data_IF_028412544058
#
_entry.id   IF_028412544058
#
_cell.length_a   1.000
_cell.length_b   1.000
_cell.length_c   1.000
_cell.angle_alpha   90.00
_cell.angle_beta   90.00
_cell.angle_gamma   90.00
#
_symmetry.space_group_name_H-M   'P 1'
#
loop_
_entity.id
_entity.type
_entity.pdbx_description
1 polymer ?
#
# COMPACT_ATOMS: atom_id res chain seq x y z
N UNK A 1 8.58 -28.03 5.21
CA UNK A 1 8.05 -27.06 4.92
C UNK A 1 6.39 -27.94 4.39
N UNK A 2 6.46 -28.55 3.35
CA UNK A 2 5.09 -29.43 3.44
C UNK A 2 4.06 -29.74 4.48
N UNK A 3 4.77 -29.90 6.15
CA UNK A 3 4.07 -30.34 7.10
C UNK A 3 3.81 -28.92 7.57
N UNK A 4 4.09 -27.98 7.45
CA UNK A 4 3.70 -26.25 8.06
C UNK A 4 2.87 -25.51 6.61
N UNK A 5 3.19 -26.25 5.72
CA UNK A 5 2.35 -25.79 4.78
C UNK A 5 0.41 -26.45 5.17
N UNK A 6 0.20 -27.41 5.50
CA UNK A 6 -0.51 -28.42 5.82
C UNK A 6 -0.84 -27.71 7.09
N UNK A 7 -0.43 -27.27 7.71
CA UNK A 7 -1.02 -26.83 9.62
C UNK A 7 -1.23 -25.30 9.15
N UNK A 8 -0.99 -25.04 8.35
CA UNK A 8 -1.60 -23.33 8.06
C UNK A 8 -2.98 -23.32 7.33
N UNK A 9 -3.27 -24.20 6.05
CA UNK A 9 -4.48 -24.72 6.17
C UNK A 9 -5.01 -25.41 6.91
N UNK A 10 -4.79 -25.88 8.70
CA UNK A 10 -5.58 -26.17 9.10
C UNK A 10 -5.89 -24.78 10.06
N UNK A 11 -5.74 -23.50 9.64
CA UNK A 11 -6.54 -22.24 10.29
C UNK A 11 -7.60 -22.02 8.85
N UNK A 12 -9.04 -21.80 9.78
CA UNK A 12 -10.04 -21.52 9.13
C UNK A 12 -10.06 -20.30 8.83
N UNK A 13 -9.47 -19.47 7.89
CA UNK A 13 -8.95 -17.84 7.57
C UNK A 13 -10.22 -18.14 6.32
N UNK A 14 -11.28 -17.12 6.71
CA UNK A 14 -12.20 -16.71 5.59
C UNK A 14 -12.37 -15.32 5.27
N UNK A 15 -12.45 -15.05 3.71
CA UNK A 15 -13.05 -14.12 3.37
C UNK A 15 -14.19 -13.52 3.43
N UNK A 16 -14.78 -12.51 3.64
CA UNK A 16 -16.43 -12.00 3.95
C UNK A 16 -16.05 -10.48 3.45
N UNK A 17 -17.23 -10.43 2.27
CA UNK A 17 -17.39 -9.11 1.90
C UNK A 17 -17.37 -7.68 3.11
N UNK A 18 -17.14 -6.77 2.65
CA UNK A 18 -16.86 -5.72 3.80
C UNK A 18 -18.55 -5.46 3.79
N UNK A 19 -18.85 -4.83 4.88
CA UNK A 19 -19.88 -4.64 5.42
C UNK A 19 -20.10 -3.69 6.23
N UNK A 20 -20.85 -2.29 6.64
CA UNK A 20 -21.01 -1.11 6.70
C UNK A 20 -20.04 -1.40 8.81
N UNK A 21 -21.39 -2.73 9.08
CA UNK A 21 -20.59 -2.68 10.33
C UNK A 21 -19.31 -2.83 10.74
N UNK A 22 -18.67 -3.07 9.68
CA UNK A 22 -16.67 -3.01 9.79
C UNK A 22 -16.10 -1.99 9.85
N UNK A 23 -17.03 -0.48 9.70
CA UNK A 23 -16.73 0.44 9.48
C UNK A 23 -15.07 1.21 10.66
N UNK A 24 -16.04 0.47 12.24
CA UNK A 24 -14.93 1.27 13.38
C UNK A 24 -14.30 0.25 13.40
N UNK A 25 -14.03 -0.76 13.13
CA UNK A 25 -12.88 -2.13 13.17
C UNK A 25 -12.04 -2.18 12.25
N UNK A 26 -12.32 -1.09 10.72
CA UNK A 26 -11.51 -0.62 9.57
C UNK A 26 -10.30 0.21 10.14
N UNK A 27 -11.31 1.11 10.87
CA UNK A 27 -10.50 2.57 11.83
C UNK A 27 -9.80 2.28 12.33
N UNK A 28 -9.83 1.37 13.51
CA UNK A 28 -8.84 0.98 14.29
C UNK A 28 -7.58 0.20 14.04
N UNK A 29 -8.15 -0.59 12.73
CA UNK A 29 -6.91 -1.36 11.95
C UNK A 29 -5.86 0.18 11.61
N UNK A 30 -6.50 0.94 11.02
CA UNK A 30 -5.79 2.16 10.62
C UNK A 30 -5.15 3.10 11.20
N UNK A 31 -5.41 2.84 12.27
CA UNK A 31 -4.96 3.77 13.73
C UNK A 31 -4.10 3.37 14.16
N UNK A 32 -3.73 1.57 14.01
CA UNK A 32 -2.47 1.21 14.56
C UNK A 32 -1.35 1.72 13.71
N UNK A 33 -0.97 2.47 12.64
CA UNK A 33 -0.04 3.33 12.51
C UNK A 33 -0.01 4.85 12.38
N UNK A 34 0.88 5.50 13.36
CA UNK A 34 1.15 6.80 13.28
C UNK A 34 0.54 7.67 12.17
N UNK A 35 0.97 7.40 11.43
CA UNK A 35 1.03 7.72 9.74
C UNK A 35 -0.50 7.59 9.70
N UNK A 36 -0.95 6.62 9.52
CA UNK A 36 -2.85 6.62 9.14
C UNK A 36 -3.46 7.33 10.52
N UNK A 37 -3.07 6.94 11.32
CA UNK A 37 -3.87 8.19 12.84
C UNK A 37 -3.80 9.93 12.19
N UNK A 38 -2.80 9.93 11.57
CA UNK A 38 -2.90 11.78 11.31
C UNK A 38 -3.54 11.85 10.14
N UNK A 39 -4.22 11.05 9.08
CA UNK A 39 -5.37 11.18 8.03
C UNK A 39 -6.43 11.46 8.38
N UNK A 40 -6.38 10.35 9.68
CA UNK A 40 -8.15 9.93 10.17
C UNK A 40 -8.62 11.03 11.35
N UNK A 41 -7.77 12.17 10.95
CA UNK A 41 -8.23 13.06 11.72
C UNK A 41 -9.86 14.07 11.07
N UNK A 42 -10.04 13.75 10.38
CA UNK A 42 -10.80 14.51 9.93
C UNK A 42 -11.92 13.13 9.15
N UNK A 43 -13.61 13.46 10.32
CA UNK A 43 -14.59 12.30 9.94
C UNK A 43 -15.21 12.60 8.67
N UNK A 44 -15.26 13.39 8.33
CA UNK A 44 -15.93 14.14 6.67
C UNK A 44 -15.43 13.15 5.66
N UNK A 45 -13.79 13.16 5.97
CA UNK A 45 -12.57 12.44 4.62
C UNK A 45 -12.71 10.86 5.29
N UNK A 46 -13.05 10.42 6.27
CA UNK A 46 -13.08 9.10 6.81
C UNK A 46 -14.42 8.64 6.13
N UNK A 47 -15.80 9.44 6.11
CA UNK A 47 -17.37 8.67 6.00
C UNK A 47 -16.98 8.87 4.39
N UNK A 48 -16.19 9.52 3.29
CA UNK A 48 -16.06 10.10 2.34
C UNK A 48 -15.23 8.25 1.52
N UNK A 49 -14.26 8.26 1.97
CA UNK A 49 -12.94 7.36 1.70
C UNK A 49 -14.12 5.81 2.31
N UNK A 50 -14.51 5.69 3.35
CA UNK A 50 -15.08 4.53 3.82
C UNK A 50 -16.61 4.38 2.65
N UNK A 51 -17.46 4.97 1.91
CA UNK A 51 -18.23 5.28 0.71
C UNK A 51 -17.57 4.53 -0.05
N UNK A 52 -16.08 4.94 -0.50
CA UNK A 52 -15.95 4.50 -1.98
C UNK A 52 -15.46 3.16 -1.72
N UNK A 53 -14.86 2.75 -0.83
CA UNK A 53 -15.24 1.47 -1.00
C UNK A 53 -16.14 0.53 -1.38
N UNK A 54 -17.17 0.91 -1.40
CA UNK A 54 -18.07 -0.05 -1.99
C UNK A 54 -18.34 0.26 -3.46
N UNK A 55 -17.33 1.21 -4.16
CA UNK A 55 -17.73 1.30 -5.90
C UNK A 55 -17.55 0.39 -6.45
N UNK A 56 -18.20 -0.11 -7.77
CA UNK A 56 -17.56 -1.34 -8.79
C UNK A 56 -16.43 -1.55 -9.36
N UNK A 57 -15.36 -0.47 -8.62
CA UNK A 57 -13.96 -0.64 -9.45
C UNK A 57 -12.99 -1.21 -8.34
N UNK A 58 -13.87 -1.40 -7.37
CA UNK A 58 -12.95 -2.42 -6.03
C UNK A 58 -13.06 -3.24 -5.60
N UNK A 59 -12.96 -4.16 -4.56
CA UNK A 59 -13.80 -5.40 -3.65
C UNK A 59 -12.92 -5.37 -2.52
N UNK A 60 -13.56 -5.24 -1.68
CA UNK A 60 -13.31 -5.42 -0.20
C UNK A 60 -13.68 -6.52 0.61
N UNK A 61 -12.97 -6.82 1.47
CA UNK A 61 -13.04 -8.11 2.20
C UNK A 61 -12.46 -8.04 4.30
N UNK A 62 -13.17 -8.38 4.81
CA UNK A 62 -12.75 -8.78 6.29
C UNK A 62 -12.38 -9.96 6.53
N UNK A 63 -11.02 -10.58 6.96
CA UNK A 63 -10.21 -11.17 6.78
C UNK A 63 -10.75 -11.58 7.93
N UNK A 64 -11.19 -13.18 8.22
CA UNK A 64 -11.48 -13.87 9.29
C UNK A 64 -10.82 -14.55 10.09
N UNK A 65 -10.79 -14.87 11.08
CA UNK A 65 -10.25 -16.22 12.26
C UNK A 65 -11.55 -16.73 13.15
N UNK A 66 -12.25 -18.01 12.72
CA UNK A 66 -13.52 -17.83 12.89
C UNK A 66 -14.47 -16.34 12.94
N UNK A 67 -15.03 -15.88 14.26
CA UNK A 67 -15.89 -14.19 14.25
C UNK A 67 -14.93 -13.12 14.19
N UNK A 68 -13.59 -13.27 14.54
CA UNK A 68 -12.97 -12.20 14.84
C UNK A 68 -12.36 -11.92 13.47
N UNK A 69 -12.61 -10.44 13.41
CA UNK A 69 -11.98 -9.74 12.14
C UNK A 69 -10.13 -9.53 12.60
N UNK A 70 -9.13 -10.01 11.59
CA UNK A 70 -7.93 -10.25 11.81
C UNK A 70 -6.80 -9.19 11.28
N UNK A 71 -8.28 -8.43 9.95
CA UNK A 71 -7.78 -7.49 9.07
C UNK A 71 -8.48 -7.18 7.51
N UNK A 72 -7.59 -6.97 6.50
CA UNK A 72 -8.52 -6.36 5.57
C UNK A 72 -7.98 -6.30 4.50
N UNK A 73 -8.55 -7.03 3.31
CA UNK A 73 -8.12 -7.21 2.08
C UNK A 73 -8.59 -6.84 1.10
N UNK A 74 -8.11 -6.00 -0.45
CA UNK A 74 -8.72 -5.63 -1.39
C UNK A 74 -8.36 -6.45 -2.90
N UNK A 75 -9.41 -6.04 -3.73
CA UNK A 75 -8.64 -6.24 -5.16
C UNK A 75 -9.36 -4.74 -5.87
N UNK A 76 -8.42 -4.17 -6.08
CA UNK A 76 -8.20 -3.04 -6.32
C UNK A 76 -8.25 -2.41 -8.15
N UNK A 77 -8.71 -1.67 -9.00
CA UNK A 77 -8.71 -1.94 -10.04
C UNK A 77 -9.74 -2.53 -10.57
N UNK A 78 -10.57 -3.11 -10.48
CA UNK A 78 -11.60 -3.94 -11.87
C UNK A 78 -11.85 -3.40 -12.34
N UNK A 79 -12.03 -4.26 -13.41
CA UNK A 79 -12.58 -3.75 -15.23
C UNK A 79 -10.59 -3.58 -15.62
N UNK A 80 -9.68 -3.00 -15.28
CA UNK A 80 -8.58 -3.06 -15.53
C UNK A 80 -7.86 -4.03 -16.33
N UNK A 81 -7.08 -3.92 -17.29
CA UNK A 81 -6.20 -4.80 -17.56
C UNK A 81 -5.83 -5.54 -16.45
N UNK A 82 -4.91 -4.60 -15.52
CA UNK A 82 -4.07 -5.36 -14.49
C UNK A 82 -4.85 -4.68 -12.92
N UNK A 83 -5.18 -5.67 -12.30
CA UNK A 83 -5.40 -5.93 -11.10
C UNK A 83 -4.52 -5.32 -9.79
N UNK A 84 -4.66 -4.69 -8.99
CA UNK A 84 -4.03 -4.80 -7.85
C UNK A 84 -4.71 -5.23 -6.40
N UNK A 85 -3.91 -5.90 -5.61
CA UNK A 85 -4.41 -6.05 -4.38
C UNK A 85 -3.79 -5.64 -3.25
N UNK A 86 -4.58 -5.39 -1.90
CA UNK A 86 -4.01 -5.02 -0.57
C UNK A 86 -4.58 -6.05 0.61
N UNK A 87 -3.43 -5.95 1.33
CA UNK A 87 -3.89 -6.84 3.07
C UNK A 87 -3.03 -6.40 3.54
N UNK A 88 -3.87 -6.50 4.55
CA UNK A 88 -3.49 -4.97 5.67
C UNK A 88 -3.98 -5.98 6.89
N UNK A 89 -3.07 -6.69 8.50
CA UNK A 89 -3.46 -7.18 9.48
C UNK A 89 -3.18 -6.33 10.59
N UNK A 90 -4.33 -6.20 11.96
CA UNK A 90 -3.30 -5.79 13.18
C UNK A 90 -2.25 -6.43 12.88
N UNK A 91 -1.47 -5.92 14.54
CA UNK A 91 -0.06 -6.66 14.34
C UNK A 91 -0.36 -7.53 15.66
N UNK A 92 -1.49 -8.08 15.87
CA UNK A 92 -1.35 -9.05 17.09
C UNK A 92 -1.72 -10.50 16.73
N UNK A 93 -2.11 -10.27 14.86
CA UNK A 93 -2.58 -11.27 13.84
C UNK A 93 -0.88 -11.13 12.86
N UNK A 94 -0.11 -10.37 12.97
CA UNK A 94 1.34 -10.61 12.11
C UNK A 94 1.83 -12.23 12.65
N UNK A 95 2.78 -12.27 11.78
CA UNK A 95 3.94 -13.79 11.94
C UNK A 95 3.06 -14.80 12.17
N UNK A 96 1.66 -15.08 12.05
CA UNK A 96 1.05 -16.03 12.38
C UNK A 96 0.25 -17.12 11.08
N UNK A 97 0.70 -16.77 9.65
CA UNK A 97 0.46 -17.36 8.41
C UNK A 97 -0.75 -17.19 8.20
N UNK A 98 -1.69 -15.93 9.10
CA UNK A 98 -3.02 -15.48 8.18
C UNK A 98 -2.72 -14.71 7.05
N UNK A 99 -1.84 -14.16 7.30
CA UNK A 99 -1.39 -13.17 5.78
C UNK A 99 -1.74 -13.94 4.94
N UNK A 100 -0.88 -15.52 4.48
CA UNK A 100 -0.32 -15.86 3.78
C UNK A 100 -1.51 -16.92 3.31
N UNK A 101 -2.43 -16.92 4.48
CA UNK A 101 -3.83 -18.22 3.94
C UNK A 101 -4.97 -17.47 3.47
N UNK A 102 -4.74 -15.95 4.11
CA UNK A 102 -6.15 -14.89 3.59
C UNK A 102 -5.51 -15.05 1.96
N UNK A 103 -4.81 -14.17 1.56
CA UNK A 103 -3.88 -14.09 0.23
C UNK A 103 -4.02 -15.29 -0.54
N UNK A 104 -3.86 -16.43 -0.17
CA UNK A 104 -4.65 -17.80 -0.95
C UNK A 104 -5.55 -17.65 -1.53
N UNK A 105 -6.65 -17.56 -0.08
CA UNK A 105 -8.70 -17.32 -0.68
C UNK A 105 -8.44 -16.48 -1.40
N UNK A 106 -7.86 -14.74 -1.44
CA UNK A 106 -7.77 -13.69 -2.40
C UNK A 106 -7.66 -14.15 -3.86
N UNK A 107 -6.86 -14.59 -3.80
CA UNK A 107 -6.32 -15.17 -5.40
C UNK A 107 -7.59 -16.14 -5.74
N UNK A 108 -7.99 -17.42 -5.27
CA UNK A 108 -9.27 -17.78 -5.11
C UNK A 108 -10.31 -17.30 -5.84
N UNK A 109 -10.74 -15.57 -5.07
CA UNK A 109 -11.61 -14.80 -5.30
C UNK A 109 -11.51 -14.40 -6.95
N UNK A 110 -10.23 -14.00 -6.95
CA UNK A 110 -9.70 -13.32 -7.98
C UNK A 110 -9.50 -13.96 -9.12
N UNK A 111 -9.55 -15.06 -9.07
CA UNK A 111 -9.50 -16.18 -10.19
C UNK A 111 -11.03 -16.27 -10.41
N UNK A 112 -11.80 -16.66 -9.79
CA UNK A 112 -13.09 -17.64 -9.83
C UNK A 112 -14.40 -16.72 -10.05
N UNK A 113 -14.36 -15.23 -9.16
CA UNK A 113 -15.56 -14.72 -9.15
C UNK A 113 -15.27 -13.30 -10.14
N UNK A 114 -13.76 -12.93 -10.47
CA UNK A 114 -13.46 -11.92 -10.62
C UNK A 114 -13.02 -11.64 -12.35
N UNK A 115 -12.56 -13.29 -12.27
CA UNK A 115 -11.88 -13.26 -13.61
C UNK A 115 -10.44 -12.76 -13.84
N UNK A 116 -9.96 -12.25 -12.98
CA UNK A 116 -8.07 -11.48 -12.89
C UNK A 116 -7.44 -11.74 -14.02
N UNK A 117 -6.59 -11.59 -14.85
CA UNK A 117 -5.88 -12.20 -15.51
C UNK A 117 -4.69 -11.90 -15.19
N UNK A 118 -4.29 -11.07 -14.87
CA UNK A 118 -2.71 -9.92 -14.39
C UNK A 118 -3.09 -9.28 -13.07
N UNK A 119 -2.45 -9.74 -11.72
CA UNK A 119 -2.88 -9.43 -10.45
C UNK A 119 -1.18 -8.95 -10.11
N UNK A 120 -1.17 -7.34 -9.81
CA UNK A 120 0.14 -6.94 -9.16
C UNK A 120 -0.10 -6.73 -7.40
N UNK A 121 1.08 -6.20 -6.79
CA UNK A 121 1.30 -6.03 -5.81
C UNK A 121 2.31 -4.81 -5.89
N UNK A 122 2.04 -3.76 -5.00
CA UNK A 122 2.58 -2.50 -5.06
C UNK A 122 3.00 -2.90 -3.68
N UNK A 123 4.94 -2.56 -3.24
CA UNK A 123 4.91 -2.45 -2.28
C UNK A 123 6.39 -1.79 -1.38
N UNK A 124 6.42 -1.31 -0.56
CA UNK A 124 7.66 -0.14 0.11
C UNK A 124 8.60 -0.85 0.11
N UNK A 125 9.96 -0.48 -0.21
CA UNK A 125 11.30 -1.41 -0.43
C UNK A 125 11.78 -1.92 0.74
N UNK A 126 11.21 -1.18 1.65
CA UNK A 126 11.93 -1.52 3.60
C UNK A 126 10.41 -2.25 4.22
N UNK A 127 9.35 -2.54 3.35
CA UNK A 127 7.95 -3.24 3.57
C UNK A 127 8.98 -5.40 3.33
N UNK A 128 9.57 -5.79 4.49
CA UNK A 128 10.23 -7.14 4.36
C UNK A 128 9.43 -7.96 4.64
N UNK A 129 8.52 -7.83 5.61
CA UNK A 129 7.19 -9.16 5.83
C UNK A 129 6.42 -9.28 4.83
N UNK A 130 6.28 -7.74 3.67
CA UNK A 130 5.02 -8.06 2.28
C UNK A 130 5.69 -8.87 1.52
N UNK A 131 7.32 -8.46 1.53
CA UNK A 131 8.07 -8.82 0.25
C UNK A 131 8.69 -10.19 0.38
N UNK A 132 8.83 -10.37 1.77
CA UNK A 132 8.74 -12.01 1.94
C UNK A 132 7.22 -12.86 1.63
N UNK A 133 6.36 -12.01 1.65
CA UNK A 133 4.81 -12.95 1.51
C UNK A 133 4.96 -12.91 0.07
N UNK A 134 4.84 -11.90 -0.62
CA UNK A 134 5.05 -12.09 -2.14
C UNK A 134 6.35 -13.25 -2.70
N UNK A 135 7.48 -13.36 -2.45
CA UNK A 135 8.14 -14.53 -2.51
C UNK A 135 7.65 -15.81 -1.98
N UNK A 136 6.95 -16.14 -0.90
CA UNK A 136 6.02 -17.38 -0.55
C UNK A 136 4.69 -17.72 -1.82
N UNK A 137 4.05 -16.87 -1.43
CA UNK A 137 3.23 -17.02 -2.71
C UNK A 137 3.79 -17.25 -4.26
N UNK A 138 4.56 -16.74 -4.58
CA UNK A 138 5.44 -17.05 -6.07
C UNK A 138 5.63 -15.86 -6.78
N UNK A 139 4.92 -14.80 -6.15
CA UNK A 139 5.09 -13.37 -6.60
C UNK A 139 6.70 -13.31 -7.41
N UNK A 140 6.87 -12.76 -8.47
CA UNK A 140 7.70 -12.29 -9.39
C UNK A 140 8.37 -10.87 -9.27
N UNK A 141 9.87 -10.49 -9.29
CA UNK A 141 9.96 -8.79 -9.33
C UNK A 141 9.42 -8.60 -10.78
N UNK A 142 8.70 -7.67 -11.06
CA UNK A 142 8.23 -7.09 -12.02
C UNK A 142 8.76 -6.06 -12.87
N UNK A 143 8.66 -4.47 -11.63
CA UNK A 143 9.10 -3.39 -12.28
C UNK A 143 9.20 -2.27 -11.07
N UNK A 144 9.80 -1.22 -10.85
CA UNK A 144 9.25 -0.22 -9.69
C UNK A 144 8.26 0.91 -10.52
N UNK A 145 7.47 1.48 -9.65
CA UNK A 145 6.87 2.58 -9.89
C UNK A 145 6.63 3.35 -9.03
N UNK A 146 6.45 4.59 -9.43
CA UNK A 146 6.73 6.15 -8.70
C UNK A 146 5.67 6.27 -7.56
N UNK A 147 6.61 6.47 -6.54
CA UNK A 147 5.60 6.62 -4.80
C UNK A 147 4.73 8.00 -5.69
N UNK A 148 3.57 7.65 -4.87
CA UNK A 148 2.48 8.77 -5.24
C UNK A 148 2.45 9.99 -4.47
N UNK A 149 2.65 9.99 -3.09
CA UNK A 149 3.44 10.43 -2.44
C UNK A 149 4.81 11.69 -2.28
N UNK A 150 5.46 11.60 -3.45
CA UNK A 150 6.63 12.43 -3.51
C UNK A 150 6.46 13.21 -5.58
N UNK A 151 6.24 14.39 -5.28
CA UNK A 151 6.37 15.04 -6.63
C UNK A 151 7.30 14.88 -7.67
N UNK A 152 7.15 14.39 -8.40
CA UNK A 152 8.53 13.79 -9.73
C UNK A 152 9.45 15.11 -9.39
N UNK A 153 9.28 16.04 -10.01
CA UNK A 153 10.10 17.38 -9.63
C UNK A 153 11.43 17.15 -8.46
N UNK A 154 10.62 16.79 -7.02
CA UNK A 154 11.19 16.90 -5.97
C UNK A 154 12.04 15.60 -5.85
N UNK A 155 11.82 14.11 -6.25
CA UNK A 155 12.58 12.81 -6.23
C UNK A 155 13.85 12.96 -6.19
N UNK A 156 14.36 13.50 -6.93
CA UNK A 156 16.03 13.64 -6.78
C UNK A 156 16.67 14.61 -5.40
N UNK A 157 15.48 15.24 -5.05
CA UNK A 157 16.15 15.77 -4.06
C UNK A 157 15.54 14.93 -2.55
N UNK A 158 14.39 14.25 -2.53
CA UNK A 158 14.18 13.61 -1.02
C UNK A 158 14.91 12.12 -1.41
N UNK A 159 15.66 11.61 -2.25
CA UNK A 159 15.99 10.48 -2.82
C UNK A 159 17.75 11.15 -1.79
N UNK A 160 18.66 12.06 -2.48
CA UNK A 160 19.45 12.22 -1.71
C UNK A 160 19.22 12.54 -0.14
N UNK A 161 17.92 13.30 0.39
CA UNK A 161 17.74 13.43 1.62
C UNK A 161 17.29 12.63 2.58
N UNK A 162 17.20 11.30 2.02
CA UNK A 162 16.97 9.68 2.86
C UNK A 162 17.65 9.16 2.65
N UNK A 163 18.94 9.42 2.06
CA UNK A 163 20.24 7.86 1.50
C UNK A 163 20.42 7.43 2.62
N UNK A 164 20.06 7.46 3.82
CA UNK A 164 20.38 6.94 5.14
C UNK A 164 19.42 5.79 5.30
N UNK A 165 18.40 6.04 4.40
CA UNK A 165 17.44 4.90 4.91
C UNK A 165 17.89 3.39 4.18
N UNK A 166 19.00 3.63 2.88
CA UNK A 166 19.23 2.43 1.93
C UNK A 166 20.42 1.74 2.91
N UNK A 167 19.01 0.93 3.23
CA UNK A 167 19.85 -0.80 4.20
C UNK A 167 20.52 -1.52 3.06
N UNK A 168 21.38 -2.45 3.52
CA UNK A 168 21.44 -3.68 2.99
C UNK A 168 20.94 -4.38 2.61
N UNK A 169 19.25 -4.52 3.21
CA UNK A 169 18.24 -5.73 2.13
C UNK A 169 17.68 -4.35 1.19
N UNK A 170 17.58 -2.87 1.56
CA UNK A 170 17.43 -2.47 -0.21
C UNK A 170 18.24 -2.67 -0.87
N UNK A 171 19.50 -2.25 -0.28
CA UNK A 171 20.09 -2.74 -1.70
C UNK A 171 19.82 -4.16 -2.22
N UNK A 172 19.97 -5.05 -1.59
CA UNK A 172 19.30 -6.34 -2.32
C UNK A 172 18.22 -6.50 -3.05
N UNK A 173 17.25 -5.55 -2.74
CA UNK A 173 16.06 -5.04 -2.83
C UNK A 173 15.94 -4.53 -4.43
N UNK A 174 17.88 -3.43 -4.70
CA UNK A 174 17.95 -2.42 -5.93
C UNK A 174 18.41 -4.01 -6.93
N UNK A 175 19.35 -4.75 -6.24
CA UNK A 175 19.62 -5.90 -7.21
C UNK A 175 18.85 -6.92 -7.52
N UNK A 176 18.14 -6.94 -6.91
CA UNK A 176 16.44 -7.97 -7.60
C UNK A 176 15.58 -7.42 -8.73
N UNK A 177 15.85 -6.06 -8.52
CA UNK A 177 14.65 -5.59 -9.48
C UNK A 177 15.90 -4.46 -10.62
N UNK A 178 17.04 -5.02 -10.33
CA UNK A 178 17.78 -4.07 -11.91
C UNK A 178 18.16 -3.13 -11.55
N UNK A 179 18.45 -1.93 -10.57
CA UNK A 179 18.02 -0.53 -10.09
C UNK A 179 18.67 0.01 -9.64
N UNK A 180 19.33 1.43 -9.44
CA UNK A 180 20.18 2.12 -8.27
C UNK A 180 19.55 1.48 -6.86
N UNK A 181 20.23 1.92 -6.00
CA UNK A 181 19.67 1.49 -4.38
C UNK A 181 18.69 2.93 -4.42
N UNK A 182 19.05 4.12 -4.98
CA UNK A 182 18.85 5.35 -4.18
C UNK A 182 17.35 5.31 -4.86
N UNK A 183 16.93 5.01 -6.62
CA UNK A 183 15.80 5.24 -6.82
C UNK A 183 14.96 4.35 -6.25
N UNK A 184 14.60 3.16 -4.99
CA UNK A 184 14.02 2.65 -4.15
C UNK A 184 13.43 3.74 -3.04
N UNK A 185 14.21 4.36 -2.76
CA UNK A 185 13.69 5.28 -1.84
C UNK A 185 12.39 6.72 -2.39
N UNK A 186 12.12 6.56 -3.58
CA UNK A 186 11.15 7.12 -4.10
C UNK A 186 9.95 6.62 -5.00
N UNK A 187 10.18 5.53 -4.94
CA UNK A 187 9.48 3.92 -5.84
C UNK A 187 8.78 3.26 -4.98
N UNK A 188 8.01 2.69 -5.43
CA UNK A 188 7.53 1.34 -4.75
C UNK A 188 7.53 -0.14 -5.80
N UNK A 189 8.17 -0.93 -5.18
CA UNK A 189 8.50 -1.96 -5.80
C UNK A 189 6.93 -2.65 -6.12
N UNK A 190 7.68 -3.35 -7.84
CA UNK A 190 6.14 -3.87 -8.10
C UNK A 190 6.31 -5.35 -8.15
N UNK A 191 5.39 -6.21 -7.63
CA UNK A 191 5.55 -7.68 -8.05
C UNK A 191 3.90 -8.12 -8.67
N UNK A 192 4.59 -9.09 -9.79
CA UNK A 192 3.85 -9.86 -10.62
C UNK A 192 3.26 -11.39 -9.65
N UNK A 193 1.98 -11.30 -9.56
CA UNK A 193 1.34 -11.71 -8.58
C UNK A 193 0.72 -13.56 -9.25
N UNK A 194 1.13 -14.62 -9.40
CA UNK A 194 0.33 -15.61 -9.93
C UNK A 194 -1.04 -15.91 -9.36
N UNK A 195 -1.55 -16.40 -10.46
CA UNK A 195 -3.51 -16.25 -9.90
C UNK A 195 -3.52 -18.07 -8.68
N UNK A 196 -2.50 -18.83 -8.96
CA UNK A 196 -2.00 -19.53 -7.87
C UNK A 196 -1.12 -19.87 -7.28
N UNK A 197 -0.61 -20.10 -5.86
CA UNK A 197 0.01 -20.35 -5.31
C UNK A 197 1.19 -21.41 -6.38
N UNK A 198 2.44 -20.46 -6.31
CA UNK A 198 3.61 -21.34 -7.06
C UNK A 198 4.86 -21.51 -6.45
N UNK A 199 5.44 -22.86 -6.80
CA UNK A 199 7.16 -22.36 -6.39
C UNK A 199 7.48 -20.98 -6.53
N UNK A 200 8.69 -20.78 -5.49
CA UNK A 200 9.17 -19.88 -5.32
C UNK A 200 10.06 -19.42 -6.59
N UNK A 201 10.22 -18.37 -7.22
CA UNK A 201 10.31 -18.64 -8.88
C UNK A 201 11.64 -17.39 -8.55
N UNK A 202 12.11 -16.89 -7.34
CA UNK A 202 13.14 -15.67 -7.22
C UNK A 202 14.42 -16.35 -6.07
N UNK A 203 15.37 -16.23 -5.67
CA UNK A 203 16.04 -16.22 -4.99
C UNK A 203 16.28 -14.51 -3.76
N UNK A 204 16.26 -14.76 -2.68
CA UNK A 204 16.27 -13.72 -1.59
C UNK A 204 16.80 -14.20 -0.92
N UNK A 205 17.83 -13.12 -0.62
CA UNK A 205 18.38 -13.24 1.09
C UNK A 205 18.51 -11.99 1.79
N UNK A 206 17.72 -11.78 2.88
CA UNK A 206 17.86 -11.16 3.59
C UNK A 206 18.20 -11.48 4.97
N UNK A 207 18.71 -10.07 5.67
CA UNK A 207 19.45 -10.41 7.00
C UNK A 207 19.19 -9.46 7.57
N UNK A 208 19.07 -9.54 9.41
CA UNK A 208 18.90 -8.86 10.32
C UNK A 208 17.45 -8.69 10.94
N UNK A 209 17.29 -7.46 11.14
CA UNK A 209 15.70 -7.00 11.38
C UNK A 209 14.97 -7.50 10.45
N UNK A 210 13.81 -8.27 9.94
CA UNK A 210 13.16 -8.41 9.08
C UNK A 210 11.32 -7.73 9.34
N UNK A 211 11.87 -7.11 10.36
CA UNK A 211 10.25 -6.04 10.92
C UNK A 211 10.15 -5.43 9.93
N UNK A 212 8.35 -4.41 9.65
CA UNK A 212 8.10 -3.43 9.05
C UNK A 212 8.30 -2.23 9.35
N UNK A 213 9.37 -1.44 9.43
CA UNK A 213 9.50 -0.06 9.81
C UNK A 213 8.89 1.37 9.29
N UNK A 214 8.22 0.84 7.85
CA UNK A 214 7.54 1.79 7.43
C UNK A 214 8.28 3.07 7.29
N UNK A 215 9.94 2.91 7.24
CA UNK A 215 10.73 4.26 7.52
C UNK A 215 10.56 4.60 6.14
N UNK A 216 10.81 4.39 5.19
CA UNK A 216 10.68 4.82 3.95
C UNK A 216 8.98 5.65 3.32
N UNK A 217 8.20 4.86 4.01
CA UNK A 217 6.68 5.49 3.61
C UNK A 217 6.45 6.26 4.73
N UNK A 218 6.79 6.16 5.87
CA UNK A 218 6.79 7.52 6.98
C UNK A 218 7.26 8.86 6.64
N UNK A 219 8.74 8.55 6.09
CA UNK A 219 9.43 9.36 5.26
C UNK A 219 8.29 10.27 4.01
N UNK A 220 8.01 9.73 2.83
CA UNK A 220 7.35 10.18 1.73
C UNK A 220 6.09 10.30 2.06
N UNK A 221 5.44 9.98 3.15
CA UNK A 221 3.92 10.90 3.61
C UNK A 221 4.29 12.63 4.06
N UNK A 222 5.35 12.42 5.15
CA UNK A 222 5.71 13.42 5.62
C UNK A 222 6.18 14.47 4.40
N UNK A 223 6.69 13.77 3.89
CA UNK A 223 7.22 14.89 2.59
C UNK A 223 5.88 15.57 1.81
N UNK A 224 5.34 14.47 1.76
CA UNK A 224 3.63 15.05 0.87
C UNK A 224 2.87 16.10 1.65
N UNK A 225 3.18 16.26 2.89
CA UNK A 225 2.29 16.78 3.90
C UNK A 225 3.31 18.30 4.00
N UNK A 226 4.17 17.86 4.18
CA UNK A 226 5.22 19.03 4.28
C UNK A 226 5.19 19.96 3.12
N UNK A 227 5.13 19.58 1.31
CA UNK A 227 4.98 20.24 0.85
C UNK A 227 3.65 21.28 0.06
N UNK A 228 2.56 20.16 1.10
CA UNK A 228 0.97 20.56 0.79
C UNK A 228 1.10 22.01 1.55
N UNK A 229 1.32 21.93 3.01
CA UNK A 229 1.69 22.82 3.64
C UNK A 229 2.42 23.99 3.11
N UNK A 230 3.21 24.17 2.33
CA UNK A 230 4.16 25.16 1.96
C UNK A 230 3.33 25.66 0.92
N UNK A 231 2.71 24.81 -0.11
CA UNK A 231 1.65 25.69 -1.16
C UNK A 231 0.85 26.37 -0.25
N UNK A 232 0.03 25.78 0.62
CA UNK A 232 -1.14 26.60 1.03
C UNK A 232 -0.60 27.92 2.15
N UNK A 233 0.58 27.35 2.45
CA UNK A 233 0.97 28.65 2.99
C UNK A 233 1.61 30.29 1.86
N UNK A 234 1.99 29.76 0.80
CA UNK A 234 2.41 30.97 -0.28
C UNK A 234 0.90 31.10 -1.28
N UNK A 235 -0.22 30.48 -1.26
CA UNK A 235 -1.34 30.48 -1.04
C UNK A 235 -1.87 31.62 -0.29
N UNK A 236 -1.75 31.42 0.75
CA UNK A 236 -2.41 32.45 1.84
C UNK A 236 -1.68 33.92 1.95
N UNK A 237 -0.41 33.35 1.44
CA UNK A 237 0.71 34.99 1.64
C UNK A 237 0.24 35.86 0.23
N UNK A 238 -0.34 35.05 -0.78
CA UNK A 238 -0.23 35.67 -2.01
C UNK A 238 -1.72 36.42 -1.72
N UNK A 239 -3.13 35.52 -1.34
CA UNK A 239 -4.06 35.95 -1.02
C UNK A 239 -4.10 37.41 -0.19
N UNK A 240 -3.50 37.44 0.90
CA UNK A 240 -3.12 38.81 2.20
C UNK A 240 -2.58 40.01 0.90
N UNK A 241 -2.02 39.87 -0.36
CA UNK A 241 -1.78 40.83 -1.22
C UNK A 241 -2.12 41.24 -2.26
N UNK A 242 -3.28 40.27 -3.09
CA UNK A 242 -3.81 39.86 -3.80
C UNK A 242 -5.37 40.43 -3.57
N UNK A 243 -5.78 40.69 -5.16
CA UNK A 243 -7.57 40.48 -4.86
C UNK A 243 -8.29 39.36 -4.37
N UNK A 244 -9.45 39.29 -4.59
CA UNK A 244 -10.32 37.86 -3.91
C UNK A 244 -10.10 36.91 -5.42
N UNK A 245 -10.38 37.75 -6.57
CA UNK A 245 -10.23 37.33 -7.63
C UNK A 245 -9.07 36.36 -8.01
N UNK A 246 -8.19 36.76 -8.14
CA UNK A 246 -6.51 36.25 -8.09
C UNK A 246 -6.40 35.31 -6.87
N UNK A 247 -6.95 35.05 -6.03
CA UNK A 247 -7.53 33.98 -5.14
C UNK A 247 -8.08 33.23 -5.64
N UNK A 248 -8.98 33.05 -5.93
CA UNK A 248 -10.23 32.20 -6.85
C UNK A 248 -9.40 31.70 -8.00
N UNK A 249 -8.61 31.98 -8.93
CA UNK A 249 -7.98 31.47 -10.08
C UNK A 249 -7.24 30.99 -9.57
N UNK A 250 -6.50 31.26 -8.14
CA UNK A 250 -4.74 30.08 -8.14
C UNK A 250 -5.79 29.25 -8.12
N UNK A 251 -6.54 29.39 -6.45
CA UNK A 251 -7.17 28.01 -6.20
C UNK A 251 -7.73 26.85 -7.45
N UNK A 252 -7.93 27.43 -8.23
CA UNK A 252 -8.63 26.84 -9.20
C UNK A 252 -7.91 26.15 -10.30
N UNK A 253 -6.79 26.55 -10.32
CA UNK A 253 -5.89 26.46 -11.06
C UNK A 253 -4.96 24.95 -10.00
N UNK A 254 -5.06 25.06 -8.67
CA UNK A 254 -4.61 24.08 -8.15
C UNK A 254 -5.58 23.10 -8.01
N UNK A 255 -6.81 23.38 -7.65
CA UNK A 255 -7.58 21.91 -7.83
C UNK A 255 -7.87 21.19 -8.88
N UNK A 256 -7.59 21.84 -9.91
CA UNK A 256 -7.68 21.15 -11.47
C UNK A 256 -6.08 20.62 -11.66
N UNK A 257 -5.02 21.12 -11.16
CA UNK A 257 -3.66 20.35 -10.81
C UNK A 257 -3.85 18.79 -10.18
N UNK A 258 -4.50 19.21 -8.99
CA UNK A 258 -4.88 18.10 -7.96
C UNK A 258 -5.76 17.22 -8.78
N UNK A 259 -6.73 17.71 -9.34
CA UNK A 259 -7.98 16.05 -9.84
C UNK A 259 -7.33 15.49 -11.03
N UNK A 260 -5.95 16.17 -12.02
CA UNK A 260 -5.55 15.67 -13.09
C UNK A 260 -4.38 14.70 -12.74
N UNK A 261 -3.93 14.48 -11.13
CA UNK A 261 -2.96 13.87 -10.59
C UNK A 261 -3.81 12.47 -9.98
N UNK A 262 -5.39 12.45 -9.47
CA UNK A 262 -5.87 11.58 -9.47
C UNK A 262 -6.60 10.43 -10.29
#
# INVERSE_FOLDING_TARGET
MIEHAKEMMGMNIELRKLLDSDKETYFELENETWVNKRMLQDEEANDRSWKAMFADTEAHYAVLMGDQICGFASILKLGEEVQEFGLELFERFRHQGIGYAALVRLLEICKNEYHVKKLHSKVYPDNFPSILLMRKIGGTPYEITENPCIEESLRTEFQKDNAELISDNVKRMAELFGVEPELLLSNLLVFQIPLQPAEIRFSLSLTGDLSYEKKIETKAINHMYQETARILKSILEKAKKGTEEDFKKEMMDMIENLESRM
#
